data_IF_859488612616
#
_entry.id   IF_859488612616
#
_cell.length_a   1.000
_cell.length_b   1.000
_cell.length_c   1.000
_cell.angle_alpha   90.00
_cell.angle_beta   90.00
_cell.angle_gamma   90.00
#
_symmetry.space_group_name_H-M   'P 1'
#
loop_
_entity.id
_entity.type
_entity.pdbx_description
1 polymer ?
#
# COMPACT_ATOMS: atom_id res chain seq x y z
N UNK A 1 -17.57 14.91 17.86
CA UNK A 1 -16.87 14.38 17.39
C UNK A 1 -16.92 14.00 15.78
N UNK A 2 -17.01 13.63 15.44
CA UNK A 2 -16.98 13.35 14.27
C UNK A 2 -15.99 12.54 14.43
N UNK A 3 -15.97 11.29 14.89
CA UNK A 3 -15.12 10.49 14.07
C UNK A 3 -15.59 9.91 13.10
N UNK A 4 -14.42 10.06 12.36
CA UNK A 4 -14.67 9.66 10.82
C UNK A 4 -14.70 8.23 11.08
N UNK A 5 -15.61 6.93 10.29
CA UNK A 5 -14.80 5.58 10.81
C UNK A 5 -14.20 5.34 9.43
N UNK A 6 -12.65 5.14 9.51
CA UNK A 6 -11.91 5.21 8.15
C UNK A 6 -11.21 3.32 8.50
N UNK A 7 -11.99 2.89 7.18
CA UNK A 7 -11.88 1.76 6.41
C UNK A 7 -11.16 1.34 5.95
N UNK A 8 -9.99 0.63 6.53
CA UNK A 8 -8.88 0.50 5.89
C UNK A 8 -8.91 -1.33 5.41
N UNK A 9 -8.08 -1.69 3.67
CA UNK A 9 -8.93 -2.60 3.37
C UNK A 9 -7.21 -3.28 3.05
N UNK A 10 -6.71 -4.69 4.10
CA UNK A 10 -5.39 -5.23 3.96
C UNK A 10 -6.24 -6.65 3.43
N UNK A 11 -5.07 -6.67 1.56
CA UNK A 11 -5.80 -7.85 1.24
C UNK A 11 -3.95 -8.36 1.17
N UNK A 12 -3.84 -9.96 1.24
CA UNK A 12 -2.74 -10.54 1.70
C UNK A 12 -2.69 -11.53 0.02
N UNK A 13 -1.97 -11.48 -0.27
CA UNK A 13 -2.12 -12.47 -2.22
C UNK A 13 -1.24 -13.27 -1.84
N UNK A 14 -1.20 -14.49 -1.68
CA UNK A 14 -0.34 -15.63 -1.13
C UNK A 14 0.25 -16.36 -2.16
N UNK A 15 -0.18 -16.26 -3.12
CA UNK A 15 0.85 -16.96 -4.39
C UNK A 15 1.29 -15.85 -5.34
N UNK A 16 0.64 -14.75 -5.24
CA UNK A 16 2.10 -13.35 -5.64
C UNK A 16 3.10 -12.84 -4.81
N UNK A 17 2.83 -13.18 -3.40
CA UNK A 17 3.56 -13.24 -2.51
C UNK A 17 3.54 -11.43 -2.09
N UNK A 18 2.27 -11.14 -2.21
CA UNK A 18 2.28 -9.60 -1.94
C UNK A 18 1.26 -9.29 -1.48
N UNK A 19 1.08 -7.89 -0.87
CA UNK A 19 0.07 -7.51 0.63
C UNK A 19 -0.21 -6.21 0.03
N UNK A 20 -1.75 -5.99 -0.46
CA UNK A 20 -2.21 -4.53 -0.70
C UNK A 20 -2.90 -3.90 0.72
N UNK A 21 -2.70 -2.16 0.34
CA UNK A 21 -3.35 -1.85 1.67
C UNK A 21 -4.50 -0.43 1.06
N UNK A 22 -5.51 -0.41 1.11
CA UNK A 22 -6.09 0.41 0.35
C UNK A 22 -7.07 1.32 1.83
N UNK A 23 -6.50 2.89 1.62
CA UNK A 23 -7.14 3.81 2.57
C UNK A 23 -8.72 4.32 1.88
N UNK A 24 -8.87 4.44 1.10
CA UNK A 24 -9.81 5.01 0.03
C UNK A 24 -10.18 4.87 -1.13
N UNK A 25 -11.56 3.73 -1.48
CA UNK A 25 -11.50 3.49 -2.62
C UNK A 25 -12.12 4.78 -3.65
N UNK A 26 -11.09 4.79 -4.43
CA UNK A 26 -10.75 5.83 -5.51
C UNK A 26 -10.30 5.36 -6.79
N UNK A 27 -10.02 6.30 -7.83
CA UNK A 27 -9.76 5.73 -8.70
C UNK A 27 -8.00 6.22 -8.70
N UNK A 28 -6.95 5.74 -9.69
CA UNK A 28 -5.86 5.99 -9.23
C UNK A 28 -4.72 4.96 -10.04
N UNK A 29 -3.28 5.88 -9.93
CA UNK A 29 -2.71 4.67 -10.35
C UNK A 29 -1.14 4.42 -9.68
N UNK A 30 -0.74 3.70 -9.59
CA UNK A 30 0.79 3.16 -9.03
C UNK A 30 1.63 4.57 -9.10
N UNK A 31 2.44 4.73 -8.64
CA UNK A 31 3.62 5.28 -8.60
C UNK A 31 4.51 4.27 -7.52
N UNK A 32 5.96 5.18 -8.17
CA UNK A 32 7.01 3.86 -7.50
C UNK A 32 7.49 4.88 -6.48
N UNK A 33 8.13 4.11 -5.33
CA UNK A 33 8.78 4.71 -4.47
C UNK A 33 10.05 4.37 -4.28
N UNK A 34 10.95 4.62 -3.07
CA UNK A 34 12.29 4.25 -2.57
C UNK A 34 12.62 3.20 -2.77
N UNK A 35 12.14 2.17 -2.89
CA UNK A 35 11.77 0.43 -2.86
C UNK A 35 11.03 -0.24 -4.00
N UNK A 36 11.87 -0.66 -4.36
CA UNK A 36 11.47 -1.69 -5.98
C UNK A 36 10.38 -2.41 -5.23
N UNK A 37 10.37 -2.65 -4.05
CA UNK A 37 9.11 -3.74 -3.53
C UNK A 37 7.43 -3.16 -2.54
N UNK A 38 7.39 -1.71 -3.08
CA UNK A 38 6.23 -0.80 -2.59
C UNK A 38 6.23 -0.34 -3.23
N UNK A 39 4.44 -0.03 -3.67
CA UNK A 39 4.37 0.81 -4.90
C UNK A 39 3.21 1.59 -3.99
N UNK A 40 3.08 2.65 -4.50
CA UNK A 40 2.43 4.02 -3.46
C UNK A 40 1.01 3.56 -5.04
N UNK A 41 -0.15 3.78 -4.09
CA UNK A 41 -1.58 3.72 -5.15
C UNK A 41 -1.92 5.59 -4.61
N UNK A 42 -1.64 6.26 -5.80
CA UNK A 42 -2.35 7.68 -5.58
C UNK A 42 -2.88 8.30 -6.48
N UNK A 43 -4.11 9.06 -5.85
CA UNK A 43 -4.94 10.07 -7.01
C UNK A 43 -4.62 11.33 -7.93
N UNK A 44 -5.27 11.86 -8.61
CA UNK A 44 -5.02 12.55 -10.28
C UNK A 44 -4.33 13.99 -8.91
N UNK A 45 -4.33 13.99 -8.18
CA UNK A 45 -4.20 14.93 -6.68
C UNK A 45 -2.80 14.67 -6.19
N UNK A 46 -1.92 13.98 -6.58
CA UNK A 46 -1.00 12.73 -6.19
C UNK A 46 -0.97 12.55 -4.43
N UNK A 47 -2.31 12.65 -3.99
CA UNK A 47 -2.60 12.13 -2.62
C UNK A 47 -2.38 10.72 -2.25
N UNK A 48 -1.73 9.85 -1.55
CA UNK A 48 -1.45 8.08 -1.33
C UNK A 48 -2.72 8.31 -0.83
N UNK A 49 -3.50 7.08 -1.32
CA UNK A 49 -4.38 6.01 -0.98
C UNK A 49 -4.84 4.88 -0.59
N UNK A 50 -3.28 4.46 -0.60
CA UNK A 50 -3.09 2.69 -0.88
C UNK A 50 -1.40 2.38 -1.43
N UNK A 51 -1.23 1.28 -1.01
CA UNK A 51 0.24 0.74 -1.24
C UNK A 51 0.27 -0.47 -1.20
N UNK A 52 0.81 -1.43 -1.94
CA UNK A 52 1.21 -2.52 -2.06
C UNK A 52 3.18 -2.82 -1.82
N UNK A 53 2.88 -3.90 -1.30
CA UNK A 53 4.26 -4.90 -0.69
C UNK A 53 4.48 -5.65 -1.73
N UNK A 54 5.57 -5.82 -2.50
CA UNK A 54 5.91 -7.31 -2.83
C UNK A 54 6.99 -8.13 -2.04
N UNK A 55 6.71 -9.06 -2.73
CA UNK A 55 7.27 -10.11 -1.95
C UNK A 55 7.76 -9.68 -0.07
N UNK A 56 6.20 -10.18 0.03
CA UNK A 56 5.95 -9.80 1.77
C UNK A 56 6.21 -11.03 2.11
N UNK A 57 6.95 -11.99 1.77
CA UNK A 57 7.51 -12.94 2.65
C UNK A 57 8.62 -12.79 3.04
N UNK A 58 9.63 -11.85 2.71
CA UNK A 58 10.91 -11.62 3.14
C UNK A 58 10.57 -11.19 4.10
N UNK A 59 9.63 -9.88 4.52
CA UNK A 59 9.21 -9.29 5.70
C UNK A 59 9.73 -10.41 6.96
N UNK A 60 9.74 -11.47 6.77
CA UNK A 60 10.27 -12.51 8.26
C UNK A 60 11.53 -12.83 8.92
N UNK A 61 12.52 -11.88 8.01
CA UNK A 61 13.61 -11.82 8.25
C UNK A 61 14.25 -10.53 8.18
N UNK A 62 13.48 -9.34 7.68
CA UNK A 62 13.77 -7.71 8.21
C UNK A 62 12.86 -7.13 7.57
N UNK A 63 12.96 -5.72 8.64
CA UNK A 63 11.86 -5.26 8.11
C UNK A 63 12.10 -4.20 6.79
N UNK A 64 11.35 -3.80 6.15
CA UNK A 64 11.33 -2.94 5.21
C UNK A 64 10.92 -1.37 5.47
N UNK A 65 11.97 -0.40 4.95
CA UNK A 65 11.33 1.08 5.16
C UNK A 65 11.55 1.66 3.93
N UNK A 66 10.15 2.69 4.35
CA UNK A 66 9.89 3.22 2.55
C UNK A 66 9.42 4.24 3.24
N UNK A 67 9.83 5.38 2.55
CA UNK A 67 9.61 6.69 2.74
C UNK A 67 8.66 7.39 1.43
N UNK A 68 7.50 7.38 2.17
CA UNK A 68 5.78 7.52 1.20
C UNK A 68 5.95 9.29 1.17
#
# INVERSE_FOLDING_TARGET
MGMTNRKVQIWYDQEGDFLEVIFDQKAGFFRETSSDRVMEKVDQQGNVFGFSVLKVSALRQAPLEVAL
#
